data_IF_633744085956
#
_entry.id   IF_633744085956
#
_cell.length_a   1.000
_cell.length_b   1.000
_cell.length_c   1.000
_cell.angle_alpha   90.00
_cell.angle_beta   90.00
_cell.angle_gamma   90.00
#
_symmetry.space_group_name_H-M   'P 1'
#
loop_
_entity.id
_entity.type
_entity.pdbx_description
1 polymer ?
#
# COMPACT_ATOMS: atom_id res chain seq x y z
N UNK A 1 17.74 -3.07 3.81
CA UNK A 1 17.10 -2.88 3.01
C UNK A 1 17.33 -4.51 2.33
N UNK A 2 18.28 -5.40 2.46
CA UNK A 2 17.68 -6.44 1.94
C UNK A 2 16.58 -7.44 3.00
N UNK A 3 16.46 -7.40 3.76
CA UNK A 3 15.60 -8.46 5.25
C UNK A 3 13.97 -7.57 4.70
N UNK A 4 13.99 -5.83 4.30
CA UNK A 4 12.83 -5.15 3.94
C UNK A 4 12.28 -6.16 2.74
N UNK A 5 13.37 -5.99 1.40
CA UNK A 5 13.50 -6.76 0.26
C UNK A 5 13.03 -8.26 0.14
N UNK A 6 13.39 -9.39 1.04
CA UNK A 6 13.12 -10.34 1.27
C UNK A 6 11.22 -10.63 2.37
N UNK A 7 11.30 -9.51 3.24
CA UNK A 7 9.65 -9.71 4.05
C UNK A 7 8.45 -9.07 2.98
N UNK A 8 8.99 -8.26 1.87
CA UNK A 8 8.29 -7.49 1.16
C UNK A 8 7.41 -8.39 0.11
N UNK A 9 8.67 -9.20 -0.68
CA UNK A 9 8.55 -9.84 -1.69
C UNK A 9 9.38 -9.17 -2.84
N UNK A 10 10.20 -7.90 -2.49
CA UNK A 10 10.37 -7.07 -3.83
C UNK A 10 12.28 -6.87 -3.95
N UNK A 11 12.54 -6.76 -5.21
CA UNK A 11 14.15 -6.82 -4.93
C UNK A 11 14.85 -5.45 -4.24
N UNK A 12 15.95 -5.57 -3.54
CA UNK A 12 16.79 -4.46 -3.28
C UNK A 12 16.54 -3.09 -3.81
N UNK A 13 16.47 -3.23 -5.12
CA UNK A 13 16.49 -1.86 -5.73
C UNK A 13 15.18 -1.39 -5.51
N UNK A 14 14.25 -1.86 -5.68
CA UNK A 14 12.71 -1.40 -5.25
C UNK A 14 12.41 -0.51 -4.02
N UNK A 15 12.91 -1.37 -2.75
CA UNK A 15 13.22 -0.87 -1.66
C UNK A 15 13.39 0.32 -1.78
N UNK A 16 14.77 0.69 -2.26
CA UNK A 16 15.74 2.10 -2.20
C UNK A 16 14.45 2.80 -3.05
N UNK A 17 14.03 2.49 -4.41
CA UNK A 17 13.06 3.59 -4.78
C UNK A 17 11.99 4.08 -4.07
N UNK A 18 11.46 2.89 -3.45
CA UNK A 18 10.00 2.97 -2.37
C UNK A 18 10.47 4.38 -1.43
N UNK A 19 11.90 4.08 -0.71
CA UNK A 19 12.24 4.35 0.21
C UNK A 19 12.83 6.06 -0.28
N UNK A 20 12.95 6.36 -1.23
CA UNK A 20 13.05 7.94 -2.21
C UNK A 20 12.40 8.59 -2.70
N UNK A 21 10.74 7.89 -2.33
CA UNK A 21 9.88 8.51 -2.60
C UNK A 21 10.09 8.21 -4.26
N UNK A 22 10.36 7.23 -4.97
CA UNK A 22 10.26 6.80 -6.36
C UNK A 22 8.74 5.93 -6.57
N UNK A 23 7.40 6.54 -6.07
CA UNK A 23 6.28 5.82 -5.89
C UNK A 23 6.13 5.88 -7.22
N UNK A 24 6.50 6.39 -8.13
CA UNK A 24 5.39 6.37 -9.80
C UNK A 24 5.92 4.93 -10.48
N UNK A 25 7.04 4.26 -10.15
CA UNK A 25 7.58 3.05 -10.50
C UNK A 25 6.89 2.30 -10.07
N UNK A 26 6.04 2.49 -9.40
CA UNK A 26 5.20 0.96 -8.87
C UNK A 26 3.58 1.34 -9.30
N UNK A 27 2.92 -0.04 -9.61
CA UNK A 27 1.60 0.06 -9.53
C UNK A 27 1.05 0.49 -8.29
N UNK A 28 -0.16 1.02 -8.27
CA UNK A 28 -1.32 1.14 -7.22
C UNK A 28 -1.64 -0.67 -6.63
N UNK A 29 -1.25 -1.50 -7.25
CA UNK A 29 -1.75 -2.56 -7.15
C UNK A 29 -0.42 -3.45 -6.34
N UNK A 30 0.73 -3.18 -6.51
CA UNK A 30 1.95 -3.06 -5.91
C UNK A 30 1.97 -2.37 -4.40
N UNK A 31 1.55 -0.77 -4.64
CA UNK A 31 1.72 -0.26 -3.23
C UNK A 31 0.44 -1.10 -2.23
N UNK A 32 -0.44 -1.68 -2.48
CA UNK A 32 -1.61 -2.21 -1.72
C UNK A 32 -0.84 -3.02 -1.28
N UNK A 33 -0.10 -4.34 -2.12
CA UNK A 33 0.32 -5.09 -1.69
C UNK A 33 1.28 -5.62 -0.32
N UNK A 34 2.33 -3.48 -0.92
CA UNK A 34 3.15 -3.83 0.02
C UNK A 34 2.59 -3.21 1.33
N UNK A 35 1.65 -2.58 1.37
CA UNK A 35 0.69 -1.61 2.58
C UNK A 35 0.08 -3.32 3.56
N UNK A 36 -0.35 -4.44 2.56
CA UNK A 36 -1.07 -5.48 3.55
C UNK A 36 0.42 -6.36 3.88
N UNK A 37 1.80 -6.69 3.23
CA UNK A 37 2.66 -7.74 3.38
C UNK A 37 2.90 -6.92 5.26
N UNK A 38 2.65 -5.37 5.14
CA UNK A 38 3.33 -5.07 6.52
C UNK A 38 1.86 -4.88 7.81
N UNK A 39 1.29 -5.75 7.49
CA UNK A 39 -0.12 -5.90 8.55
C UNK A 39 -0.97 -5.07 8.03
N UNK A 40 -1.30 -3.91 7.93
CA UNK A 40 -2.23 -3.53 7.70
C UNK A 40 -3.38 -4.05 6.37
N UNK A 41 -4.53 -3.47 6.51
CA UNK A 41 -5.86 -3.85 5.93
C UNK A 41 -6.34 -2.43 5.12
N UNK A 42 -7.12 -2.44 3.99
CA UNK A 42 -8.01 -1.53 3.51
C UNK A 42 -9.35 -1.79 3.94
N UNK A 43 -9.77 -0.54 4.57
CA UNK A 43 -11.23 -0.47 4.65
C UNK A 43 -12.08 0.54 3.61
N UNK A 44 -12.71 0.10 2.56
CA UNK A 44 -13.04 0.47 1.91
C UNK A 44 -14.65 0.95 1.81
N UNK A 45 -15.37 1.95 1.81
CA UNK A 45 -16.22 2.46 1.68
C UNK A 45 -16.82 3.20 0.56
N UNK A 46 -18.39 2.44 -0.08
CA UNK A 46 -18.85 3.57 -1.53
C UNK A 46 -19.75 4.04 -1.00
N UNK A 47 -20.45 5.37 -0.95
CA UNK A 47 -21.25 6.16 -0.74
C UNK A 47 -21.92 6.69 -1.70
N UNK A 48 -22.60 5.82 -2.60
CA UNK A 48 -23.03 6.68 -3.78
C UNK A 48 -23.82 7.85 -3.98
N UNK A 49 -24.27 8.37 -2.92
CA UNK A 49 -25.18 9.55 -2.94
C UNK A 49 -24.27 11.04 -2.42
N UNK A 50 -23.01 10.63 -1.78
CA UNK A 50 -21.94 11.47 -1.42
C UNK A 50 -21.18 12.28 -2.81
N UNK A 51 -21.91 13.05 -3.29
CA UNK A 51 -20.72 13.28 -4.45
C UNK A 51 -19.67 14.48 -4.52
N UNK A 52 -19.31 14.29 -3.93
CA UNK A 52 -17.98 15.34 -3.40
C UNK A 52 -16.87 14.23 -2.64
N UNK A 53 -17.48 13.38 -1.82
CA UNK A 53 -16.44 12.17 -2.13
C UNK A 53 -17.32 10.68 -2.09
N UNK A 54 -17.56 10.00 -3.01
CA UNK A 54 -18.38 8.53 -3.12
C UNK A 54 -17.98 7.64 -2.41
N UNK A 55 -16.18 7.37 -2.38
CA UNK A 55 -15.78 6.61 -2.43
C UNK A 55 -14.23 7.13 -0.62
N UNK A 56 -14.57 6.00 0.21
CA UNK A 56 -13.82 6.54 1.46
C UNK A 56 -12.83 5.23 1.59
N UNK A 57 -11.42 5.48 1.23
CA UNK A 57 -10.16 4.39 1.84
C UNK A 57 -9.48 4.75 3.01
N UNK A 58 -9.62 3.57 4.22
CA UNK A 58 -8.84 3.85 4.99
C UNK A 58 -7.58 2.76 5.73
N UNK A 59 -6.65 3.24 5.71
CA UNK A 59 -5.90 1.90 6.13
C UNK A 59 -5.95 1.93 7.57
N UNK A 60 -6.38 0.78 8.11
CA UNK A 60 -6.08 0.37 9.47
C UNK A 60 -5.40 -0.53 9.91
N UNK A 61 -4.49 -1.08 11.07
CA UNK A 61 -3.70 -1.68 11.42
C UNK A 61 -4.54 -3.01 11.48
N UNK A 62 -4.02 -4.23 10.86
CA UNK A 62 -4.38 -5.70 11.01
C UNK A 62 -4.29 -6.30 12.46
N UNK A 63 -5.19 -6.30 12.81
CA UNK A 63 -5.03 -7.18 14.16
C UNK A 63 -5.27 -8.47 13.54
N UNK A 64 -4.25 -9.58 14.79
CA UNK A 64 -3.99 -10.48 14.69
C UNK A 64 -4.77 -11.10 15.87
#
# INVERSE_FOLDING_TARGET
>A
QSEAAEKLGISQPRVSNMLNGKLDKFSVDTLLEIVFKMGYKLDMDFTPLNTESPLTMVVKKAMV
#
